data_IF_451446886988
#
_entry.id   IF_451446886988
#
_cell.length_a   1.000
_cell.length_b   1.000
_cell.length_c   1.000
_cell.angle_alpha   90.00
_cell.angle_beta   90.00
_cell.angle_gamma   90.00
#
_symmetry.space_group_name_H-M   'P 1'
#
loop_
_entity.id
_entity.type
_entity.pdbx_description
1 polymer ?
#
# COMPACT_ATOMS: atom_id res chain seq x y z
N UNK A 1 -44.85 15.12 25.81
CA UNK A 1 -44.52 16.41 24.53
C UNK A 1 -43.13 16.87 25.12
N UNK A 2 -43.05 17.33 26.47
CA UNK A 2 -42.08 18.06 26.37
C UNK A 2 -40.47 17.47 26.60
N UNK A 3 -40.42 16.83 28.04
CA UNK A 3 -39.93 15.15 28.30
C UNK A 3 -39.28 15.04 27.02
N UNK A 4 -39.89 14.36 26.02
CA UNK A 4 -39.77 13.45 24.86
C UNK A 4 -39.09 14.32 24.33
N UNK A 5 -39.43 15.43 23.78
CA UNK A 5 -38.34 16.47 22.66
C UNK A 5 -37.00 16.77 23.36
N UNK A 6 -37.12 16.72 25.04
CA UNK A 6 -35.59 17.23 25.22
C UNK A 6 -34.81 15.82 25.12
N UNK A 7 -35.14 14.54 25.67
CA UNK A 7 -34.47 12.97 25.42
C UNK A 7 -34.14 13.30 23.75
N UNK A 8 -35.06 13.18 22.68
CA UNK A 8 -34.48 12.97 21.10
C UNK A 8 -33.34 14.18 21.16
N UNK A 9 -33.44 15.19 21.80
CA UNK A 9 -32.50 16.00 21.02
C UNK A 9 -31.17 15.76 21.96
N UNK A 10 -30.88 15.44 23.00
CA UNK A 10 -29.75 14.30 23.82
C UNK A 10 -29.17 13.07 23.14
N UNK A 11 -30.45 12.38 22.62
CA UNK A 11 -30.09 11.64 21.51
C UNK A 11 -28.73 12.04 20.29
N UNK A 12 -29.34 13.34 19.70
CA UNK A 12 -29.17 13.63 18.24
C UNK A 12 -27.62 14.26 18.48
N UNK A 13 -27.74 14.50 20.00
CA UNK A 13 -26.51 15.61 20.19
C UNK A 13 -25.04 14.66 20.31
N UNK A 14 -25.89 13.38 20.77
CA UNK A 14 -24.78 12.22 21.07
C UNK A 14 -24.24 11.47 19.73
N UNK A 15 -24.97 11.48 19.03
CA UNK A 15 -24.68 10.92 17.83
C UNK A 15 -24.25 11.34 16.04
N UNK A 16 -24.17 12.66 16.88
CA UNK A 16 -23.72 14.18 16.08
C UNK A 16 -21.99 14.05 16.72
N UNK A 17 -21.73 13.79 17.90
CA UNK A 17 -20.91 13.71 19.00
C UNK A 17 -19.36 12.28 18.29
N UNK A 18 -20.37 11.34 18.26
CA UNK A 18 -19.93 9.90 17.93
C UNK A 18 -19.41 10.25 16.31
N UNK A 19 -20.10 10.56 15.67
CA UNK A 19 -20.01 10.77 14.05
C UNK A 19 -18.87 11.57 14.01
N UNK A 20 -18.44 12.71 14.46
CA UNK A 20 -17.36 13.37 14.44
C UNK A 20 -15.98 12.76 15.14
N UNK A 21 -16.32 12.27 15.90
CA UNK A 21 -15.40 11.65 16.70
C UNK A 21 -14.68 10.27 15.66
N UNK A 22 -15.46 9.80 15.08
CA UNK A 22 -15.48 8.53 13.83
C UNK A 22 -14.64 9.16 12.67
N UNK A 23 -15.13 10.07 12.05
CA UNK A 23 -14.66 11.40 11.43
C UNK A 23 -13.30 11.72 11.43
N UNK A 24 -13.02 12.47 12.44
CA UNK A 24 -11.47 12.93 12.88
C UNK A 24 -10.57 11.23 13.37
N UNK A 25 -11.15 10.35 13.94
CA UNK A 25 -10.30 9.00 13.86
C UNK A 25 -9.87 8.36 12.47
N UNK A 26 -10.60 8.75 11.52
CA UNK A 26 -10.47 8.65 10.64
C UNK A 26 -9.28 9.05 9.22
N UNK A 27 -10.01 10.50 9.87
CA UNK A 27 -8.94 11.32 9.14
C UNK A 27 -7.25 11.12 10.17
N UNK A 28 -7.38 11.43 10.97
CA UNK A 28 -5.84 11.06 11.38
C UNK A 28 -5.35 9.60 11.26
N UNK A 29 -6.36 9.13 11.07
CA UNK A 29 -5.56 7.35 10.64
C UNK A 29 -5.30 7.54 9.10
N UNK A 30 -5.87 8.40 7.89
CA UNK A 30 -5.12 8.21 6.56
C UNK A 30 -4.21 9.74 6.43
N UNK A 31 -4.22 10.70 8.10
CA UNK A 31 -2.91 10.96 7.54
C UNK A 31 -1.59 10.09 8.19
N UNK A 32 -1.98 9.22 8.65
CA UNK A 32 -0.61 8.69 9.45
C UNK A 32 -0.67 7.12 8.22
N UNK A 33 -1.37 7.39 6.79
CA UNK A 33 -1.04 5.96 5.84
C UNK A 33 -0.65 6.81 5.11
N UNK A 34 0.12 7.94 5.18
CA UNK A 34 0.83 8.67 3.28
C UNK A 34 2.41 8.47 3.98
N UNK A 35 3.28 7.98 3.36
CA UNK A 35 4.44 8.23 3.31
C UNK A 35 5.30 8.45 2.63
N UNK A 36 6.51 9.15 2.81
CA UNK A 36 7.61 9.50 1.51
C UNK A 36 8.42 8.59 1.93
N UNK A 37 8.91 7.64 0.60
CA UNK A 37 9.74 6.70 0.10
C UNK A 37 11.07 6.66 -0.64
N UNK A 38 12.02 5.94 -0.95
CA UNK A 38 12.56 5.94 -2.08
C UNK A 38 11.90 4.53 -2.56
N UNK A 39 11.84 4.44 -3.78
CA UNK A 39 11.42 3.89 -4.82
C UNK A 39 11.94 3.30 -5.85
N UNK A 40 12.42 2.15 -6.14
CA UNK A 40 13.24 1.73 -7.19
C UNK A 40 11.80 0.83 -7.79
N UNK A 41 12.63 0.11 -8.99
CA UNK A 41 11.91 -0.89 -9.78
C UNK A 41 12.14 -2.12 -10.24
N UNK A 42 11.85 -3.11 -10.25
CA UNK A 42 12.15 -4.48 -10.21
C UNK A 42 11.53 -5.12 -11.84
N UNK A 43 11.76 -6.35 -11.83
CA UNK A 43 11.18 -7.17 -13.29
C UNK A 43 10.80 -8.37 -12.64
N UNK A 44 10.29 -9.55 -13.48
CA UNK A 44 9.95 -10.81 -13.19
C UNK A 44 10.83 -11.75 -13.81
N UNK A 45 12.29 -10.87 -14.04
CA UNK A 45 13.33 -12.11 -14.86
C UNK A 45 13.99 -13.10 -13.21
N UNK A 46 13.73 -14.62 -13.55
CA UNK A 46 14.19 -15.33 -13.37
C UNK A 46 15.55 -14.89 -12.39
N UNK A 47 16.65 -14.65 -13.42
CA UNK A 47 17.93 -13.79 -13.03
C UNK A 47 18.33 -13.00 -12.11
N UNK A 48 16.92 -12.03 -11.92
CA UNK A 48 17.03 -11.47 -10.51
C UNK A 48 16.58 -11.46 -9.38
N UNK A 49 16.01 -12.34 -9.26
CA UNK A 49 14.47 -13.12 -8.14
C UNK A 49 14.94 -14.41 -7.34
N UNK A 50 15.45 -15.19 -8.03
CA UNK A 50 15.69 -16.30 -7.74
C UNK A 50 14.30 -17.51 -8.48
N UNK A 51 14.41 -18.85 -8.65
CA UNK A 51 13.01 -19.19 -9.12
C UNK A 51 12.81 -20.55 -8.03
N UNK A 52 11.30 -21.12 -8.07
CA UNK A 52 10.95 -21.78 -6.75
C UNK A 52 9.87 -22.95 -8.30
N UNK A 53 10.56 -23.81 -8.26
CA UNK A 53 9.57 -24.80 -9.67
C UNK A 53 10.02 -24.12 -10.75
N UNK A 54 10.92 -23.30 -10.73
CA UNK A 54 11.03 -22.43 -12.14
C UNK A 54 9.90 -21.37 -12.47
N UNK A 55 9.59 -20.80 -11.39
CA UNK A 55 8.67 -19.88 -11.05
C UNK A 55 9.31 -18.60 -10.03
N UNK A 56 9.06 -17.13 -11.00
CA UNK A 56 9.23 -16.85 -9.85
C UNK A 56 7.75 -16.04 -8.92
N UNK A 57 8.27 -16.07 -7.37
CA UNK A 57 7.06 -15.88 -6.72
C UNK A 57 7.65 -14.79 -5.84
N UNK A 58 6.12 -14.22 -5.49
CA UNK A 58 6.36 -12.76 -4.42
C UNK A 58 6.04 -13.87 -2.76
N UNK A 59 6.74 -12.66 -2.13
CA UNK A 59 6.27 -13.24 -0.62
C UNK A 59 4.99 -13.87 -0.11
N UNK A 60 4.01 -13.14 -0.83
CA UNK A 60 3.00 -13.88 -1.16
C UNK A 60 2.40 -14.95 -1.64
N UNK A 61 3.53 -15.40 -2.62
CA UNK A 61 2.89 -16.88 -3.48
C UNK A 61 2.22 -16.25 -4.98
N UNK A 62 2.44 -14.73 -5.41
CA UNK A 62 2.07 -14.27 -6.62
C UNK A 62 2.90 -14.88 -7.67
N UNK A 63 2.46 -15.51 -8.57
CA UNK A 63 3.67 -15.92 -9.77
C UNK A 63 3.46 -14.78 -11.14
N UNK A 64 4.53 -14.22 -11.03
CA UNK A 64 5.39 -12.97 -11.26
C UNK A 64 5.67 -13.64 -12.69
N UNK A 65 5.79 -14.81 -12.97
CA UNK A 65 6.56 -15.50 -14.35
C UNK A 65 5.02 -15.42 -15.56
N UNK A 66 4.06 -15.98 -15.07
CA UNK A 66 2.68 -15.74 -15.23
C UNK A 66 2.02 -14.22 -15.75
N UNK A 67 2.31 -13.16 -14.97
CA UNK A 67 2.00 -12.52 -14.53
C UNK A 67 3.07 -11.73 -14.08
N UNK A 68 3.81 -10.86 -15.72
CA UNK A 68 5.03 -9.85 -14.94
C UNK A 68 4.77 -8.18 -15.15
N UNK A 69 2.77 -8.29 -15.41
CA UNK A 69 2.60 -6.33 -15.02
C UNK A 69 1.43 -6.88 -14.02
N UNK A 70 1.59 -7.86 -13.13
CA UNK A 70 0.55 -7.55 -11.76
C UNK A 70 1.44 -6.21 -11.08
N UNK A 71 0.33 -5.45 -10.12
CA UNK A 71 0.31 -4.03 -9.42
C UNK A 71 1.07 -4.47 -8.18
N UNK A 72 2.15 -5.32 -8.13
CA UNK A 72 2.95 -5.61 -6.67
C UNK A 72 3.83 -5.06 -6.46
N UNK A 73 4.39 -4.71 -5.44
CA UNK A 73 5.41 -3.82 -4.66
C UNK A 73 5.82 -4.46 -4.02
N UNK A 74 7.35 -4.46 -3.93
CA UNK A 74 8.02 -5.16 -2.44
C UNK A 74 8.35 -4.16 -1.29
N UNK A 75 7.91 -4.24 -0.08
CA UNK A 75 8.01 -3.62 1.12
C UNK A 75 8.74 -4.32 2.01
N UNK A 76 9.00 -2.91 3.04
CA UNK A 76 9.04 -3.57 4.28
C UNK A 76 7.62 -3.80 5.32
N UNK A 77 7.33 -5.23 5.60
CA UNK A 77 6.28 -5.53 6.43
C UNK A 77 6.35 -4.78 7.50
N UNK A 78 7.31 -3.95 8.40
CA UNK A 78 7.20 -3.40 9.49
C UNK A 78 6.91 -1.85 9.34
N UNK A 79 6.71 -1.76 8.02
CA UNK A 79 6.52 0.24 7.29
C UNK A 79 5.07 -0.29 7.32
N UNK A 80 5.19 -1.11 5.84
CA UNK A 80 3.83 -1.61 4.88
C UNK A 80 3.39 -2.63 5.11
N UNK A 81 2.47 -2.97 6.01
CA UNK A 81 1.87 -4.39 6.23
C UNK A 81 1.98 -5.31 4.55
N UNK A 82 2.41 -6.33 4.70
CA UNK A 82 1.71 -7.55 3.44
C UNK A 82 0.19 -7.63 3.09
N UNK A 83 -0.44 -7.56 1.92
CA UNK A 83 -1.68 -7.48 1.75
C UNK A 83 -2.17 -6.23 1.65
N UNK A 84 -1.42 -5.31 2.59
CA UNK A 84 -2.03 -4.26 2.14
C UNK A 84 -2.45 -3.45 0.21
N UNK A 85 -3.36 -2.99 0.67
CA UNK A 85 -3.27 -1.98 -0.97
C UNK A 85 -3.43 -0.58 -0.61
N UNK A 86 -2.34 -0.16 -1.93
CA UNK A 86 -1.63 1.26 -1.48
C UNK A 86 -1.54 1.94 -3.18
N UNK A 87 -1.30 3.36 -2.71
CA UNK A 87 -1.48 3.38 -3.88
C UNK A 87 -0.09 4.68 -3.93
N UNK A 88 0.99 4.57 -4.81
CA UNK A 88 2.43 4.31 -5.40
C UNK A 88 2.03 5.93 -6.78
N UNK A 89 2.62 7.17 -5.92
CA UNK A 89 2.61 8.15 -6.68
C UNK A 89 3.21 8.06 -8.32
N UNK A 90 3.08 8.12 -9.37
CA UNK A 90 3.68 7.59 -10.47
C UNK A 90 3.28 6.49 -11.29
N UNK A 91 3.21 5.53 -10.00
CA UNK A 91 2.92 4.24 -10.68
C UNK A 91 0.90 3.67 -10.43
N UNK A 92 0.75 4.85 -9.79
CA UNK A 92 -0.87 4.06 -8.52
C UNK A 92 -1.12 2.84 -8.00
N UNK A 93 -2.23 2.48 -7.91
CA UNK A 93 -3.07 1.29 -7.17
C UNK A 93 -2.14 0.05 -7.11
N UNK A 94 -1.53 -0.48 -6.13
CA UNK A 94 -0.37 -2.01 -6.24
C UNK A 94 -0.97 -2.96 -4.83
N UNK A 95 -0.76 -3.85 -5.04
CA UNK A 95 -0.58 -4.72 -3.54
C UNK A 95 0.60 -4.58 -3.10
N UNK A 96 0.91 -4.51 -1.41
CA UNK A 96 2.02 -5.22 -0.90
C UNK A 96 2.37 -5.96 -1.03
N UNK A 97 2.53 -7.11 -1.70
CA UNK A 97 2.58 -8.43 -2.35
C UNK A 97 4.05 -8.73 -1.80
N UNK A 98 4.66 -8.44 -1.66
CA UNK A 98 6.45 -8.90 -1.81
C UNK A 98 7.49 -8.40 -0.97
N UNK A 99 8.50 -9.06 -0.45
CA UNK A 99 9.56 -8.55 0.02
C UNK A 99 11.00 -8.77 -0.16
N UNK A 100 11.62 -7.81 -0.16
CA UNK A 100 13.08 -7.90 -0.21
C UNK A 100 14.22 -7.23 0.50
N UNK A 101 15.39 -8.20 0.56
CA UNK A 101 16.49 -8.18 1.68
C UNK A 101 16.82 -6.34 1.78
N UNK A 102 16.58 -6.08 0.35
CA UNK A 102 17.31 -4.49 0.53
C UNK A 102 16.25 -3.46 0.47
N UNK A 103 15.03 -4.19 0.97
CA UNK A 103 13.66 -3.40 0.54
C UNK A 103 13.87 -3.23 2.11
N UNK A 104 14.11 -2.09 3.40
CA UNK A 104 13.96 -1.87 4.62
C UNK A 104 13.70 -0.41 4.95
N UNK A 105 12.98 -0.04 5.85
CA UNK A 105 12.78 0.82 6.34
C UNK A 105 11.73 1.30 5.27
N UNK A 106 11.32 3.13 5.01
CA UNK A 106 10.83 3.50 4.32
C UNK A 106 11.23 3.65 2.36
N UNK A 107 11.43 2.38 1.90
CA UNK A 107 12.21 1.79 0.80
C UNK A 107 11.02 1.06 0.14
N UNK A 108 11.15 1.23 -0.97
CA UNK A 108 9.70 0.23 -1.55
C UNK A 108 10.57 -0.40 -3.56
N UNK A 109 10.02 -1.32 -3.73
CA UNK A 109 10.44 -1.96 -5.08
C UNK A 109 9.19 -1.99 -5.77
N UNK A 110 9.14 -1.35 -7.15
CA UNK A 110 7.63 -1.28 -7.94
C UNK A 110 7.60 -2.45 -9.02
N UNK A 111 6.99 -3.50 -9.62
CA UNK A 111 7.40 -4.00 -10.18
C UNK A 111 6.63 -3.92 -11.71
N UNK A 112 8.02 -4.04 -12.52
CA UNK A 112 7.99 -3.86 -13.96
C UNK A 112 7.70 -4.99 -14.80
N UNK A 113 7.06 -4.71 -15.58
CA UNK A 113 7.07 -6.11 -16.72
C UNK A 113 7.81 -5.82 -17.82
N UNK A 114 9.06 -5.09 -17.79
CA UNK A 114 10.16 -4.87 -18.68
C UNK A 114 11.34 -4.03 -17.71
N UNK A 115 12.95 -4.37 -18.42
CA UNK A 115 13.90 -4.14 -17.76
C UNK A 115 13.80 -2.66 -18.62
N UNK A 116 13.19 -2.23 -19.93
CA UNK A 116 13.43 -0.68 -20.46
C UNK A 116 12.55 0.23 -18.77
N UNK A 117 11.06 -0.68 -19.00
CA UNK A 117 10.22 -0.10 -18.05
C UNK A 117 11.20 0.62 -16.72
N UNK A 118 11.65 -0.69 -15.95
CA UNK A 118 12.09 -0.42 -14.89
C UNK A 118 13.66 0.94 -15.07
N UNK A 119 14.07 0.34 -16.09
CA UNK A 119 15.49 1.59 -16.34
C UNK A 119 14.91 3.10 -16.22
N UNK A 120 13.40 3.18 -16.80
CA UNK A 120 13.02 4.73 -17.27
C UNK A 120 12.30 5.41 -15.97
N UNK A 121 12.22 4.07 -14.83
CA UNK A 121 11.56 4.40 -13.67
C UNK A 121 12.94 5.00 -12.74
N UNK A 122 13.95 4.31 -12.75
CA UNK A 122 15.02 5.03 -12.16
C UNK A 122 14.83 4.81 -10.42
N UNK A 123 15.74 5.01 -9.90
CA UNK A 123 15.81 5.27 -8.31
C UNK A 123 14.62 6.93 -7.70
N UNK A 124 13.82 7.01 -7.41
CA UNK A 124 13.08 8.34 -7.27
C UNK A 124 12.62 8.41 -5.64
N UNK A 125 12.24 9.20 -5.35
CA UNK A 125 11.53 9.47 -3.90
C UNK A 125 9.92 10.02 -3.84
N UNK A 126 9.41 8.98 -3.80
CA UNK A 126 8.21 9.24 -4.02
C UNK A 126 7.02 9.10 -3.08
N UNK A 127 5.49 9.33 -2.85
CA UNK A 127 4.66 9.34 -1.96
C UNK A 127 3.84 7.98 -2.12
N UNK A 128 3.70 7.26 -1.18
CA UNK A 128 2.50 6.07 -0.82
C UNK A 128 1.73 6.28 -0.11
N UNK A 129 0.50 5.80 -0.36
CA UNK A 129 -0.73 5.97 0.47
C UNK A 129 -1.39 4.53 0.75
N UNK A 130 -1.18 4.37 1.75
CA UNK A 130 -2.15 2.84 2.23
C UNK A 130 -3.49 2.98 2.34
N UNK A 131 -4.41 2.39 1.52
CA UNK A 131 -5.84 2.28 1.81
C UNK A 131 -6.61 1.41 2.22
#
# INVERSE_FOLDING_TARGET
>A
KAKEEEKAREIAKAKEEERAKEASKNNIQSAKRELTVVATAYTADPSENGTYGGRVLTAMGHDLTANPNMRIIAVDPKVIPLGSKVWVEGYGEAIAGDTGSAIKGNRIDVLMGSKSKAMNWGRQTVKVKIL
#
